data_IF_836104276295
#
_entry.id   IF_836104276295
#
_cell.length_a   1.000
_cell.length_b   1.000
_cell.length_c   1.000
_cell.angle_alpha   90.00
_cell.angle_beta   90.00
_cell.angle_gamma   90.00
#
_symmetry.space_group_name_H-M   'P 1'
#
loop_
_entity.id
_entity.type
_entity.pdbx_description
1 polymer ?
#
# COMPACT_ATOMS: atom_id res chain seq x y z
N UNK A 1 -50.55 -3.63 26.54
CA UNK A 1 -50.45 -3.08 25.01
C UNK A 1 -49.86 -1.96 24.77
N UNK A 2 -48.83 -1.92 25.02
CA UNK A 2 -47.32 -0.51 23.90
C UNK A 2 -46.23 -1.32 24.26
N UNK A 3 -45.64 -1.90 23.17
CA UNK A 3 -44.05 -1.92 22.71
C UNK A 3 -43.66 -0.22 22.77
N UNK A 4 -42.64 -0.26 23.59
CA UNK A 4 -41.76 0.97 23.65
C UNK A 4 -40.08 0.10 23.60
N UNK A 5 -40.27 0.10 21.61
CA UNK A 5 -38.73 -0.25 20.69
C UNK A 5 -37.69 0.16 21.28
N UNK A 6 -37.24 -0.27 22.04
CA UNK A 6 -35.37 0.84 21.69
C UNK A 6 -35.00 0.38 20.71
N UNK A 7 -35.02 1.65 19.72
CA UNK A 7 -34.13 1.64 18.88
C UNK A 7 -32.74 0.87 18.97
N UNK A 8 -32.69 -0.22 17.93
CA UNK A 8 -31.35 -0.73 17.98
C UNK A 8 -29.69 -0.63 18.10
N UNK A 9 -29.52 -0.06 19.16
CA UNK A 9 -28.26 0.03 19.61
C UNK A 9 -27.41 -0.49 18.26
N UNK A 10 -27.11 0.39 17.27
CA UNK A 10 -26.40 -0.53 16.45
C UNK A 10 -25.21 -0.87 16.75
N UNK A 11 -24.75 -2.50 16.70
CA UNK A 11 -23.77 -2.53 17.18
C UNK A 11 -22.37 -1.86 16.57
N UNK A 12 -21.74 -0.77 17.69
CA UNK A 12 -20.95 -0.33 17.17
C UNK A 12 -20.04 -1.55 15.51
N UNK A 13 -19.62 -0.98 14.84
CA UNK A 13 -18.67 -1.72 13.50
C UNK A 13 -17.43 -2.10 14.37
N UNK A 14 -17.67 -2.80 15.41
CA UNK A 14 -15.79 -3.37 16.24
C UNK A 14 -15.85 -4.47 15.43
N UNK A 15 -15.51 -4.29 13.91
CA UNK A 15 -14.73 -5.43 13.64
C UNK A 15 -13.24 -4.36 13.10
N UNK A 16 -12.71 -3.79 14.18
CA UNK A 16 -11.37 -3.59 14.07
C UNK A 16 -10.35 -4.89 14.06
N UNK A 17 -10.21 -5.35 13.30
CA UNK A 17 -8.94 -6.33 12.85
C UNK A 17 -7.72 -5.75 14.11
N UNK A 18 -8.38 -5.86 15.61
CA UNK A 18 -7.45 -5.20 15.94
C UNK A 18 -6.23 -6.67 16.47
N UNK A 19 -5.33 -6.10 16.10
CA UNK A 19 -3.97 -7.04 16.63
C UNK A 19 -2.59 -6.87 15.46
N UNK A 20 -2.87 -7.32 14.17
CA UNK A 20 -2.00 -7.44 13.44
C UNK A 20 -2.25 -7.20 11.86
N UNK A 21 -1.42 -6.09 11.07
CA UNK A 21 -1.86 -5.77 9.73
C UNK A 21 -0.89 -6.21 9.43
N UNK A 22 0.07 -6.33 7.95
CA UNK A 22 0.68 -6.70 7.08
C UNK A 22 1.26 -5.38 5.99
N UNK A 23 2.29 -4.67 6.67
CA UNK A 23 2.96 -3.08 6.15
C UNK A 23 3.64 -3.60 5.73
N UNK A 24 3.71 -2.81 4.20
CA UNK A 24 5.04 -2.94 3.01
C UNK A 24 6.26 -2.10 3.66
N UNK A 25 7.28 -2.33 3.75
CA UNK A 25 8.55 -2.32 4.24
C UNK A 25 9.92 -2.41 2.67
N UNK A 26 10.64 -1.35 2.95
CA UNK A 26 11.96 -1.53 1.92
C UNK A 26 12.70 -1.54 3.02
N UNK A 27 13.37 -2.62 2.37
CA UNK A 27 15.15 -3.56 3.08
C UNK A 27 15.86 -1.89 2.89
N UNK A 28 16.61 -1.71 3.50
CA UNK A 28 17.68 -0.14 3.53
C UNK A 28 19.25 -1.21 4.83
N UNK A 29 19.84 0.33 4.28
CA UNK A 29 21.62 -0.28 5.32
C UNK A 29 21.11 -0.96 6.85
N UNK A 30 20.47 0.08 7.06
CA UNK A 30 19.66 0.21 8.62
C UNK A 30 18.68 -0.46 9.36
N UNK A 31 18.02 -1.67 8.49
CA UNK A 31 17.15 -2.59 8.58
C UNK A 31 15.83 -1.90 7.56
N UNK A 32 14.78 -2.17 8.22
CA UNK A 32 13.50 -2.19 7.40
C UNK A 32 12.70 -1.06 7.53
N UNK A 33 12.14 -0.23 6.49
CA UNK A 33 11.71 1.19 6.78
C UNK A 33 10.27 0.80 6.22
N UNK A 34 9.36 1.26 7.12
CA UNK A 34 8.42 1.46 6.79
C UNK A 34 7.77 2.48 5.94
N UNK A 35 7.37 1.50 4.55
CA UNK A 35 6.64 3.06 3.37
C UNK A 35 5.83 4.03 3.80
N UNK A 36 5.75 4.97 3.49
CA UNK A 36 5.04 6.18 3.45
C UNK A 36 4.18 6.07 2.08
N UNK A 37 3.24 6.61 2.31
CA UNK A 37 2.17 6.43 0.93
C UNK A 37 1.44 7.98 0.38
N UNK A 38 0.67 8.15 -0.67
CA UNK A 38 -0.27 9.40 -1.27
C UNK A 38 -1.52 9.27 -1.37
N UNK A 39 -2.54 9.65 -0.66
CA UNK A 39 -4.03 9.85 -1.44
C UNK A 39 -3.72 10.58 -2.90
N UNK A 40 -4.65 10.33 -3.37
CA UNK A 40 -5.07 10.57 -5.08
C UNK A 40 -4.87 12.00 -4.52
N UNK A 41 -5.48 12.58 -3.21
CA UNK A 41 -5.49 14.25 -3.23
C UNK A 41 -3.91 14.61 -3.05
N UNK A 42 -2.96 13.92 -2.89
CA UNK A 42 -1.59 14.56 -2.66
C UNK A 42 -1.18 13.90 -1.02
N UNK A 43 -2.06 13.98 -0.11
CA UNK A 43 -1.73 14.29 0.91
C UNK A 43 -0.81 12.44 1.99
N UNK A 44 -0.07 12.84 2.72
CA UNK A 44 0.85 11.72 3.25
C UNK A 44 -0.28 10.71 3.92
N UNK A 45 -0.24 9.30 3.57
CA UNK A 45 -1.02 8.36 4.32
C UNK A 45 -0.06 7.10 4.75
N UNK A 46 -0.44 6.09 5.84
CA UNK A 46 0.34 5.10 6.43
C UNK A 46 -0.78 4.43 5.33
N UNK A 47 0.06 3.20 4.53
CA UNK A 47 -0.72 2.44 4.07
C UNK A 47 -0.37 0.59 5.06
N UNK A 48 -1.43 -0.33 5.19
CA UNK A 48 -1.35 -1.45 5.56
C UNK A 48 -2.54 -2.39 4.72
N UNK A 49 -2.39 -3.73 4.89
CA UNK A 49 -3.28 -4.41 4.50
C UNK A 49 -3.78 -5.57 5.43
N UNK A 50 -4.99 -6.28 5.43
CA UNK A 50 -5.90 -6.96 6.76
C UNK A 50 -4.97 -8.56 6.07
N UNK A 51 -4.34 -8.97 4.76
CA UNK A 51 -3.49 -10.11 4.34
C UNK A 51 -2.70 -9.75 3.60
N UNK A 52 -2.16 -10.82 3.39
CA UNK A 52 -0.78 -11.23 2.59
C UNK A 52 -1.23 -11.12 1.02
N UNK A 53 -2.20 -11.82 0.48
CA UNK A 53 -2.58 -11.71 -0.61
C UNK A 53 -3.65 -9.89 -0.97
N UNK A 54 -4.33 -9.38 -0.15
CA UNK A 54 -4.55 -8.43 -0.31
C UNK A 54 -3.41 -7.51 -1.00
N UNK A 55 -2.27 -7.42 -0.07
CA UNK A 55 -0.54 -6.57 -0.25
C UNK A 55 -0.62 -6.91 -1.89
N UNK A 56 -0.23 -8.23 -1.98
CA UNK A 56 -0.12 -9.21 -3.13
C UNK A 56 -0.38 -8.30 -4.73
N UNK A 57 -2.04 -8.31 -4.41
CA UNK A 57 -2.42 -7.61 -5.02
C UNK A 57 -2.38 -6.01 -5.76
N UNK A 58 -2.15 -5.65 -4.80
CA UNK A 58 -2.01 -4.04 -4.67
C UNK A 58 -0.25 -3.49 -5.27
N UNK A 59 0.56 -4.66 -4.80
CA UNK A 59 1.92 -3.74 -4.69
C UNK A 59 3.16 -5.15 -5.36
N UNK A 60 2.26 -6.23 -5.85
CA UNK A 60 2.96 -6.86 -6.34
C UNK A 60 3.68 -7.90 -5.30
N UNK A 61 3.89 -9.37 -5.50
CA UNK A 61 4.27 -10.34 -5.26
C UNK A 61 6.30 -10.14 -4.20
N UNK A 62 6.40 -9.36 -5.17
CA UNK A 62 7.91 -9.24 -4.67
C UNK A 62 8.44 -7.73 -3.65
N UNK A 63 7.31 -7.15 -3.09
CA UNK A 63 7.00 -6.37 -2.01
C UNK A 63 7.26 -6.82 -0.69
N UNK A 64 8.36 -6.42 -0.38
CA UNK A 64 8.49 -6.98 1.46
C UNK A 64 7.81 -6.52 2.19
N UNK A 65 7.24 -6.84 3.34
CA UNK A 65 5.94 -6.80 4.43
C UNK A 65 6.97 -7.07 5.47
N UNK A 66 6.15 -6.70 6.95
CA UNK A 66 6.14 -7.31 8.38
C UNK A 66 4.99 -7.23 8.80
N UNK A 67 5.16 -7.97 9.77
CA UNK A 67 3.18 -7.73 10.22
C UNK A 67 3.89 -6.55 11.65
N UNK A 68 2.30 -5.95 11.56
CA UNK A 68 2.52 -4.95 12.75
C UNK A 68 1.18 -4.58 13.70
N UNK A 69 1.02 -4.46 15.01
CA UNK A 69 -0.38 -4.28 15.69
C UNK A 69 -0.61 -2.80 14.81
N UNK A 70 -1.98 -2.36 14.47
CA UNK A 70 -2.29 -1.25 14.11
C UNK A 70 -2.05 0.17 15.58
N UNK A 71 -1.63 -0.14 16.46
CA UNK A 71 -1.10 1.12 17.52
C UNK A 71 0.24 1.26 16.88
N UNK A 72 1.00 0.37 16.81
CA UNK A 72 2.98 0.14 16.66
C UNK A 72 2.58 1.09 15.14
N UNK A 73 2.23 0.96 13.88
CA UNK A 73 1.76 1.33 12.96
C UNK A 73 1.79 3.11 13.20
N UNK A 74 0.58 3.28 13.53
CA UNK A 74 0.20 4.78 14.11
C UNK A 74 1.28 5.74 14.50
N UNK A 75 1.81 4.90 15.77
CA UNK A 75 3.01 5.66 16.57
C UNK A 75 4.17 5.72 15.61
N UNK A 76 4.55 4.87 14.27
CA UNK A 76 5.63 5.20 13.90
C UNK A 76 5.62 6.54 12.73
N UNK A 77 4.75 6.54 12.53
CA UNK A 77 4.06 7.75 11.41
C UNK A 77 3.82 8.68 12.04
N UNK A 78 3.40 8.87 13.30
CA UNK A 78 2.70 10.22 13.93
C UNK A 78 3.93 10.90 14.01
N UNK A 79 5.69 10.96 14.46
CA UNK A 79 6.34 12.14 14.46
C UNK A 79 6.82 12.47 12.50
N UNK A 80 6.31 11.88 11.57
CA UNK A 80 6.01 12.35 10.64
C UNK A 80 4.94 13.26 10.06
N UNK A 81 4.10 13.11 11.05
CA UNK A 81 3.28 14.36 10.77
C UNK A 81 1.87 13.66 10.18
N UNK A 82 1.99 12.03 9.54
CA UNK A 82 1.11 10.98 8.79
C UNK A 82 0.07 10.59 9.70
N UNK A 83 -1.32 10.96 9.92
CA UNK A 83 -2.09 10.86 11.20
C UNK A 83 -3.13 9.64 10.64
N UNK A 84 -3.45 9.66 9.55
CA UNK A 84 -3.82 8.67 8.42
C UNK A 84 -3.51 7.31 8.47
N UNK A 85 -4.19 6.48 8.31
CA UNK A 85 -3.94 5.12 8.04
C UNK A 85 -4.79 4.20 6.94
N UNK A 86 -4.46 3.83 5.96
CA UNK A 86 -5.56 3.29 4.90
C UNK A 86 -5.01 2.15 4.96
N UNK A 87 -5.75 1.14 5.32
CA UNK A 87 -6.37 -0.54 5.41
C UNK A 87 -6.81 -0.82 3.77
N UNK A 88 -6.09 -1.86 3.62
CA UNK A 88 -6.67 -2.64 2.52
C UNK A 88 -7.05 -1.14 0.70
N UNK A 89 -6.29 -0.27 0.51
CA UNK A 89 -6.40 0.24 -0.77
C UNK A 89 -6.99 -0.09 -1.39
N UNK A 90 -7.95 0.33 -2.11
CA UNK A 90 -7.82 -0.18 -3.53
C UNK A 90 -7.37 0.80 -4.70
N UNK A 91 -6.36 0.06 -5.94
CA UNK A 91 -5.81 0.96 -6.86
C UNK A 91 -6.43 2.01 -7.05
N UNK A 92 -6.44 3.19 -7.19
CA UNK A 92 -7.33 4.42 -7.54
C UNK A 92 -6.55 4.59 -9.18
N UNK A 93 -5.92 4.27 -9.62
CA UNK A 93 -5.20 3.76 -11.05
C UNK A 93 -5.17 2.73 -11.69
N UNK A 94 -5.30 2.31 -12.89
CA UNK A 94 -5.27 0.69 -13.44
C UNK A 94 -3.41 0.15 -13.69
N UNK A 95 -3.38 -0.72 -13.44
CA UNK A 95 -1.83 -1.13 -13.50
C UNK A 95 -1.02 -0.44 -14.61
N UNK A 96 0.29 -0.12 -14.23
CA UNK A 96 0.91 0.46 -15.33
C UNK A 96 1.40 -0.97 -16.35
N UNK A 97 1.08 -0.09 -17.93
CA UNK A 97 1.71 -1.11 -18.60
C UNK A 97 3.09 -1.26 -18.65
N UNK A 98 3.73 -2.28 -19.20
CA UNK A 98 4.70 -3.16 -19.24
C UNK A 98 5.31 -1.69 -20.07
N UNK A 99 6.69 -0.82 -19.75
CA UNK A 99 7.66 -0.35 -20.42
C UNK A 99 8.07 -1.49 -21.72
N UNK A 100 8.22 -1.06 -22.76
CA UNK A 100 8.82 -1.86 -23.96
C UNK A 100 10.18 -1.54 -23.62
N UNK A 101 10.80 -3.03 -23.29
CA UNK A 101 12.29 -2.95 -23.28
C UNK A 101 12.74 -1.95 -24.64
N UNK A 102 14.22 -1.86 -24.13
CA UNK A 102 14.51 -1.06 -25.48
C UNK A 102 15.26 -1.36 -25.94
N UNK A 103 15.07 -2.81 -26.51
CA UNK A 103 15.15 -3.48 -27.84
C UNK A 103 15.65 -2.49 -29.27
N UNK A 104 14.75 -1.37 -29.33
CA UNK A 104 14.04 -0.95 -30.89
C UNK A 104 14.89 0.04 -31.18
N UNK A 105 15.73 0.71 -30.41
CA UNK A 105 16.89 1.74 -30.28
C UNK A 105 18.13 1.51 -31.12
N UNK A 106 18.61 0.33 -31.80
CA UNK A 106 19.19 0.08 -32.78
C UNK A 106 19.29 0.89 -33.71
N UNK A 107 19.92 2.13 -33.56
CA UNK A 107 20.64 3.27 -34.43
C UNK A 107 20.80 2.32 -36.13
N UNK A 108 20.73 2.50 -37.05
CA UNK A 108 20.57 1.98 -38.79
C UNK A 108 23.02 1.89 -38.27
N UNK A 109 23.24 0.65 -38.34
CA UNK A 109 24.87 0.55 -38.30
C UNK A 109 24.63 1.16 -39.75
N UNK A 110 25.76 2.41 -39.79
CA UNK A 110 26.09 2.99 -40.83
C UNK A 110 26.76 1.68 -41.69
N UNK A 111 26.40 1.02 -42.75
CA UNK A 111 27.06 0.55 -43.56
C UNK A 111 28.59 0.72 -44.02
N UNK A 112 29.30 0.19 -43.62
CA UNK A 112 30.86 1.00 -43.95
C UNK A 112 31.08 0.56 -45.45
N UNK A 113 30.33 1.86 -46.20
CA UNK A 113 32.08 2.00 -47.47
C UNK A 113 33.04 1.34 -48.04
N UNK A 114 33.69 0.30 -47.90
CA UNK A 114 34.33 0.04 -48.27
C UNK A 114 34.49 -0.70 -49.99
N UNK A 115 34.75 0.50 -51.07
CA UNK A 115 36.30 0.46 -51.71
C UNK A 115 36.83 -0.56 -52.99
#
# INVERSE_FOLDING_TARGET
>A
MKQQLYPELSKPSERVPAGRLVVPVRPGPVGLTVRVFRTPLGDRTAVAFSSVPRLVAVLGPDQPWVVLAEPAVRALFAPLGVTALTVDPQLAAPAPRPWPARADLALPRERSRAA
#
